data_IF_759760141741
#
_entry.id   IF_759760141741
#
_cell.length_a   1.000
_cell.length_b   1.000
_cell.length_c   1.000
_cell.angle_alpha   90.00
_cell.angle_beta   90.00
_cell.angle_gamma   90.00
#
_symmetry.space_group_name_H-M   'P 1'
#
loop_
_entity.id
_entity.type
_entity.pdbx_description
1 polymer ?
#
# COMPACT_ATOMS: atom_id res chain seq x y z
N UNK A 1 -11.69 -7.27 -50.11
CA UNK A 1 -10.30 -7.16 -50.48
C UNK A 1 -10.36 -7.11 -48.49
N UNK A 2 -9.70 -8.13 -47.76
CA UNK A 2 -9.44 -8.75 -46.51
C UNK A 2 -8.97 -7.38 -45.41
N UNK A 3 -9.63 -7.43 -44.25
CA UNK A 3 -8.75 -6.10 -43.19
C UNK A 3 -8.22 -7.15 -42.35
N UNK A 4 -7.03 -6.59 -42.72
CA UNK A 4 -5.89 -8.13 -41.61
C UNK A 4 -5.73 -6.55 -40.13
N UNK A 5 -6.55 -7.38 -39.38
CA UNK A 5 -6.52 -6.58 -37.84
C UNK A 5 -5.25 -6.71 -37.01
N UNK A 6 -4.35 -5.82 -37.41
CA UNK A 6 -2.78 -6.33 -36.41
C UNK A 6 -3.49 -5.69 -35.01
N UNK A 7 -3.31 -6.72 -34.46
CA UNK A 7 -3.33 -6.93 -32.78
C UNK A 7 -1.93 -6.16 -32.21
N UNK A 8 -1.72 -4.71 -31.65
CA UNK A 8 -0.36 -4.80 -31.34
C UNK A 8 0.25 -5.56 -30.04
N UNK A 9 0.30 -6.50 -29.29
CA UNK A 9 1.28 -6.89 -28.68
C UNK A 9 2.04 -6.14 -27.94
N UNK A 10 2.14 -5.71 -27.14
CA UNK A 10 2.58 -4.55 -26.09
C UNK A 10 3.72 -5.20 -25.33
N UNK A 11 4.80 -5.70 -26.06
CA UNK A 11 5.77 -6.18 -24.91
C UNK A 11 6.20 -5.25 -23.78
N UNK A 12 5.21 -5.35 -22.69
CA UNK A 12 5.80 -5.23 -21.62
C UNK A 12 6.90 -6.25 -20.92
N UNK A 13 8.27 -5.65 -21.30
CA UNK A 13 9.28 -5.58 -20.33
C UNK A 13 8.43 -5.83 -18.86
N UNK A 14 8.58 -6.87 -18.71
CA UNK A 14 8.07 -7.46 -17.28
C UNK A 14 9.50 -7.51 -16.82
N UNK A 15 10.17 -6.37 -16.06
CA UNK A 15 11.29 -6.40 -15.04
C UNK A 15 10.79 -7.08 -14.31
N UNK A 16 10.87 -8.50 -13.80
CA UNK A 16 9.79 -9.26 -12.70
C UNK A 16 11.05 -9.09 -11.48
N UNK A 17 10.64 -8.13 -10.53
CA UNK A 17 11.15 -7.15 -9.29
C UNK A 17 11.85 -9.17 -8.82
N UNK A 18 13.22 -8.67 -9.00
CA UNK A 18 14.12 -10.22 -8.51
C UNK A 18 13.92 -10.30 -7.04
N UNK A 19 12.91 -10.80 -6.92
CA UNK A 19 12.70 -11.53 -5.33
C UNK A 19 14.04 -12.04 -4.57
N UNK A 20 14.42 -11.16 -3.98
CA UNK A 20 15.39 -11.32 -2.93
C UNK A 20 14.97 -12.88 -2.01
N UNK A 21 15.11 -13.73 -2.22
CA UNK A 21 14.65 -15.27 -1.91
C UNK A 21 14.42 -15.39 -0.70
N UNK A 22 13.56 -15.98 -0.31
CA UNK A 22 13.34 -16.35 0.92
C UNK A 22 14.83 -17.21 1.72
N UNK A 23 15.26 -17.73 1.00
CA UNK A 23 16.94 -18.16 1.42
C UNK A 23 17.96 -17.05 1.26
N UNK A 24 18.38 -16.12 0.70
CA UNK A 24 19.07 -15.23 1.06
C UNK A 24 18.43 -14.52 2.70
N UNK A 25 17.21 -14.86 3.08
CA UNK A 25 17.45 -14.19 4.16
C UNK A 25 17.54 -15.32 5.64
N UNK A 26 17.44 -16.74 5.07
CA UNK A 26 17.18 -17.37 5.81
C UNK A 26 18.83 -17.54 6.04
N UNK A 27 19.70 -17.44 5.16
CA UNK A 27 21.31 -17.70 4.91
C UNK A 27 21.87 -16.44 6.00
N UNK A 28 21.75 -15.50 5.84
CA UNK A 28 21.73 -14.23 6.38
C UNK A 28 21.54 -14.39 8.21
N UNK A 29 20.07 -15.18 8.26
CA UNK A 29 20.04 -15.54 10.33
C UNK A 29 20.86 -16.76 10.27
N UNK A 30 20.86 -17.67 9.62
CA UNK A 30 21.79 -18.67 9.90
C UNK A 30 23.49 -17.79 10.01
N UNK A 31 23.69 -17.31 9.54
CA UNK A 31 25.27 -16.46 9.35
C UNK A 31 25.02 -15.53 10.66
N UNK A 32 23.82 -14.92 11.22
CA UNK A 32 23.67 -14.05 12.67
C UNK A 32 23.69 -15.28 14.04
N UNK A 33 22.96 -16.30 13.40
CA UNK A 33 23.06 -17.32 14.51
C UNK A 33 24.68 -17.84 15.12
N UNK A 34 25.74 -18.55 14.06
CA UNK A 34 26.49 -18.35 13.80
C UNK A 34 28.08 -17.50 14.74
N UNK A 35 27.39 -16.62 14.35
CA UNK A 35 28.20 -14.93 14.66
C UNK A 35 28.03 -15.02 16.23
N UNK A 36 26.74 -15.52 16.74
CA UNK A 36 26.77 -15.12 18.19
C UNK A 36 27.45 -17.00 18.90
N UNK A 37 26.81 -17.65 18.50
CA UNK A 37 27.81 -19.41 18.62
C UNK A 37 28.69 -19.14 18.73
N UNK A 38 30.03 -18.40 17.57
CA UNK A 38 31.05 -18.45 17.35
C UNK A 38 31.87 -17.66 18.13
N UNK A 39 30.96 -16.28 18.53
CA UNK A 39 31.13 -15.32 19.68
C UNK A 39 31.30 -16.20 21.17
N UNK A 40 30.49 -16.35 21.42
CA UNK A 40 30.25 -17.36 22.72
C UNK A 40 31.50 -18.18 22.76
N UNK A 41 31.85 -19.02 21.85
CA UNK A 41 32.53 -20.23 21.65
C UNK A 41 34.13 -19.84 21.82
N UNK A 42 34.25 -18.28 21.42
CA UNK A 42 35.54 -17.77 21.41
C UNK A 42 35.68 -17.28 22.85
N UNK A 43 34.69 -16.30 23.62
CA UNK A 43 34.72 -16.20 24.90
C UNK A 43 35.66 -17.33 25.51
N UNK A 44 34.68 -18.95 25.57
CA UNK A 44 35.69 -19.61 26.43
C UNK A 44 36.17 -20.23 26.41
N UNK A 45 36.92 -20.06 24.91
CA UNK A 45 38.21 -20.64 24.32
C UNK A 45 39.17 -19.60 25.35
N UNK A 46 39.12 -18.48 25.33
CA UNK A 46 39.95 -17.04 25.72
C UNK A 46 39.87 -17.17 26.85
N UNK A 47 39.24 -18.19 28.06
CA UNK A 47 39.16 -17.96 29.26
C UNK A 47 39.26 -16.11 29.54
N UNK A 48 38.67 -15.32 28.98
CA UNK A 48 38.25 -14.12 29.48
C UNK A 48 37.37 -14.05 30.99
N UNK A 49 38.11 -13.49 31.76
CA UNK A 49 37.45 -13.20 33.16
C UNK A 49 36.61 -11.99 33.14
N UNK A 50 35.40 -12.84 32.10
CA UNK A 50 34.21 -11.24 32.47
C UNK A 50 33.65 -11.48 33.54
N UNK A 51 33.62 -10.02 34.12
CA UNK A 51 31.99 -10.43 35.58
C UNK A 51 31.14 -11.05 35.10
N UNK A 52 30.69 -12.13 35.87
CA UNK A 52 29.49 -12.56 35.31
C UNK A 52 28.09 -11.58 35.16
N UNK A 53 27.87 -10.34 35.44
CA UNK A 53 27.25 -9.65 35.27
C UNK A 53 27.52 -9.35 33.53
N UNK A 54 28.68 -9.14 33.27
CA UNK A 54 28.54 -8.95 31.40
C UNK A 54 28.30 -10.05 30.83
N UNK A 55 28.58 -11.02 31.27
CA UNK A 55 28.21 -12.59 30.41
C UNK A 55 26.23 -12.98 30.64
N UNK A 56 26.12 -12.28 31.40
CA UNK A 56 24.40 -12.05 31.41
C UNK A 56 23.75 -11.28 30.36
N UNK A 57 24.62 -9.91 30.47
CA UNK A 57 24.01 -9.05 30.04
C UNK A 57 24.30 -9.07 27.96
N UNK A 58 25.25 -9.68 27.70
CA UNK A 58 26.18 -10.21 26.79
C UNK A 58 25.09 -11.63 26.10
N UNK A 59 24.68 -12.75 26.76
CA UNK A 59 23.56 -13.69 26.47
C UNK A 59 22.42 -13.27 26.56
N UNK A 60 21.84 -12.31 27.47
CA UNK A 60 20.29 -11.60 27.22
C UNK A 60 20.17 -10.84 26.16
N UNK A 61 21.04 -10.14 25.77
CA UNK A 61 20.86 -9.13 24.84
C UNK A 61 21.53 -10.24 23.03
N UNK A 62 22.19 -11.51 23.19
CA UNK A 62 22.09 -11.96 22.04
C UNK A 62 20.73 -12.98 21.85
N UNK A 63 20.60 -13.52 22.99
CA UNK A 63 19.19 -14.15 23.00
C UNK A 63 18.28 -13.49 22.63
N UNK A 64 18.00 -12.00 22.74
CA UNK A 64 16.93 -11.56 22.72
C UNK A 64 17.25 -11.49 21.13
N UNK A 65 18.10 -10.48 20.68
CA UNK A 65 18.26 -9.94 19.38
C UNK A 65 18.33 -11.12 18.19
N UNK A 66 18.50 -12.13 18.41
CA UNK A 66 18.34 -13.67 17.43
C UNK A 66 17.06 -13.95 17.59
N UNK A 67 16.19 -14.07 18.65
CA UNK A 67 14.87 -14.08 18.53
C UNK A 67 13.99 -13.14 18.21
N UNK A 68 14.29 -12.10 17.84
CA UNK A 68 13.23 -10.64 18.06
C UNK A 68 13.62 -10.79 16.18
N UNK A 69 15.13 -10.11 15.38
CA UNK A 69 15.58 -10.54 14.31
C UNK A 69 15.15 -11.68 12.94
N UNK A 70 15.16 -13.28 14.29
CA UNK A 70 14.65 -14.20 13.62
C UNK A 70 13.15 -14.24 13.45
N UNK A 71 12.25 -13.97 14.28
CA UNK A 71 10.78 -14.22 13.85
C UNK A 71 10.70 -12.88 12.94
N UNK A 72 11.35 -11.99 12.82
CA UNK A 72 10.70 -10.77 11.79
C UNK A 72 11.17 -11.07 10.40
N UNK A 73 12.40 -12.11 10.26
CA UNK A 73 12.99 -12.38 9.21
C UNK A 73 11.95 -13.50 8.62
N UNK A 74 11.99 -14.78 9.16
CA UNK A 74 11.23 -15.89 8.96
C UNK A 74 9.81 -15.20 8.67
N UNK A 75 9.13 -14.93 9.36
CA UNK A 75 7.61 -14.59 9.51
C UNK A 75 6.83 -13.26 8.81
N UNK A 76 7.80 -12.36 8.10
CA UNK A 76 7.89 -11.22 7.31
C UNK A 76 6.47 -10.98 6.41
N UNK A 77 6.14 -12.14 6.05
CA UNK A 77 4.45 -11.72 5.80
C UNK A 77 3.16 -12.29 6.45
N UNK A 78 3.21 -12.47 7.96
CA UNK A 78 2.44 -12.13 8.21
C UNK A 78 2.08 -11.40 9.16
N UNK A 79 0.78 -11.32 10.19
CA UNK A 79 0.26 -10.40 10.64
C UNK A 79 1.80 -9.96 11.88
N UNK A 80 1.30 -8.78 12.75
CA UNK A 80 2.53 -8.62 13.95
C UNK A 80 2.05 -9.17 14.85
N UNK A 81 0.72 -9.76 15.78
CA UNK A 81 0.41 -10.33 16.18
C UNK A 81 1.18 -11.62 16.57
N UNK A 82 1.21 -11.91 14.68
CA UNK A 82 1.30 -13.96 15.14
C UNK A 82 3.09 -14.10 15.18
N UNK A 83 3.71 -12.94 14.88
CA UNK A 83 5.38 -12.52 14.90
C UNK A 83 5.21 -12.36 16.29
N UNK A 84 4.66 -11.98 17.02
CA UNK A 84 5.20 -11.32 18.47
C UNK A 84 4.73 -12.93 18.98
N UNK A 85 3.96 -13.71 18.50
CA UNK A 85 3.71 -14.87 19.91
C UNK A 85 4.63 -16.19 18.91
N UNK A 86 5.45 -15.85 17.60
CA UNK A 86 5.77 -16.69 17.53
C UNK A 86 7.59 -16.31 18.29
N UNK A 87 7.82 -15.18 18.06
CA UNK A 87 8.73 -14.74 18.88
C UNK A 87 9.00 -15.24 20.09
N UNK A 88 7.68 -15.18 20.98
CA UNK A 88 7.65 -15.55 22.99
C UNK A 88 7.81 -17.17 22.19
N UNK A 89 7.14 -18.21 21.41
CA UNK A 89 7.77 -18.90 21.66
C UNK A 89 8.60 -19.73 20.98
N UNK A 90 9.70 -19.17 20.56
CA UNK A 90 10.97 -19.41 20.13
C UNK A 90 11.97 -19.40 21.55
N UNK A 91 11.79 -17.66 22.43
CA UNK A 91 12.18 -16.76 23.08
C UNK A 91 12.32 -18.07 24.48
N UNK A 92 11.22 -18.57 25.10
CA UNK A 92 11.10 -19.74 25.96
C UNK A 92 12.42 -21.03 25.57
N UNK A 93 12.21 -22.11 24.78
CA UNK A 93 12.97 -23.21 24.65
C UNK A 93 14.93 -21.85 24.37
N UNK A 94 14.48 -20.94 23.60
CA UNK A 94 16.29 -20.69 23.57
C UNK A 94 16.58 -20.20 25.30
N UNK A 95 15.92 -19.66 25.96
CA UNK A 95 16.54 -19.32 27.29
C UNK A 95 16.66 -20.39 27.88
N UNK A 96 16.06 -20.99 27.88
CA UNK A 96 15.85 -22.76 28.35
C UNK A 96 17.11 -23.38 28.35
N UNK A 97 17.49 -23.84 27.17
CA UNK A 97 18.57 -23.98 26.56
C UNK A 97 19.49 -23.78 26.29
N UNK A 98 19.70 -22.67 27.02
CA UNK A 98 20.86 -21.13 27.08
C UNK A 98 21.17 -21.88 29.00
N UNK A 99 20.04 -21.75 29.71
CA UNK A 99 19.71 -22.94 31.00
C UNK A 99 20.69 -23.90 30.81
N UNK A 100 20.06 -24.80 29.99
CA UNK A 100 20.98 -26.29 29.67
C UNK A 100 22.62 -26.34 30.09
N UNK A 101 22.92 -25.43 28.97
CA UNK A 101 24.29 -25.23 28.40
C UNK A 101 25.49 -24.40 29.42
N UNK A 102 24.69 -23.49 30.71
CA UNK A 102 25.49 -22.72 31.60
C UNK A 102 25.25 -23.73 32.67
N UNK A 103 24.84 -24.81 32.94
CA UNK A 103 24.50 -24.92 34.01
C UNK A 103 23.59 -24.33 34.98
N UNK A 104 22.75 -23.38 34.55
CA UNK A 104 21.38 -22.78 34.94
C UNK A 104 21.65 -21.95 35.80
N UNK A 105 23.42 -21.41 35.19
CA UNK A 105 23.84 -20.00 35.63
C UNK A 105 22.79 -18.74 35.09
N UNK A 106 23.03 -19.13 33.45
CA UNK A 106 22.38 -18.25 32.57
C UNK A 106 20.76 -18.85 32.54
N UNK A 107 20.05 -17.75 31.90
CA UNK A 107 18.55 -18.62 31.37
C UNK A 107 17.46 -18.81 32.36
N UNK A 108 16.78 -19.61 31.93
CA UNK A 108 15.66 -20.24 33.10
C UNK A 108 15.84 -21.34 33.31
N UNK A 109 15.38 -21.93 34.78
CA UNK A 109 15.94 -23.12 35.51
C UNK A 109 15.20 -24.04 35.10
N UNK A 110 15.36 -25.35 35.49
CA UNK A 110 14.38 -26.68 35.61
C UNK A 110 13.15 -25.75 35.90
N UNK A 111 11.87 -26.29 35.24
CA UNK A 111 10.42 -25.56 35.47
C UNK A 111 9.61 -25.94 37.05
N UNK A 112 10.60 -26.97 37.65
CA UNK A 112 10.37 -27.45 39.54
C UNK A 112 9.77 -26.19 40.61
N UNK A 113 11.17 -24.85 40.27
CA UNK A 113 10.82 -24.42 41.35
C UNK A 113 9.44 -23.12 40.92
N UNK A 114 9.13 -23.01 39.41
CA UNK A 114 8.19 -22.50 39.34
C UNK A 114 7.10 -22.93 39.76
N UNK A 115 7.27 -24.75 39.87
CA UNK A 115 5.86 -25.08 40.11
C UNK A 115 5.75 -25.05 41.86
N UNK A 116 6.66 -24.86 42.69
CA UNK A 116 6.63 -24.64 44.31
C UNK A 116 6.00 -23.35 44.43
N UNK A 117 6.55 -22.02 43.58
CA UNK A 117 6.47 -21.44 44.23
C UNK A 117 7.80 -20.32 44.45
N UNK A 118 8.85 -20.73 44.37
CA UNK A 118 10.07 -20.16 44.80
C UNK A 118 10.80 -19.40 43.32
N UNK A 119 10.31 -18.71 42.71
CA UNK A 119 10.64 -17.79 41.62
C UNK A 119 12.18 -17.05 41.78
N UNK A 120 13.39 -17.34 41.59
CA UNK A 120 14.52 -16.61 41.46
C UNK A 120 14.70 -15.28 40.22
N UNK A 121 14.23 -14.08 41.45
CA UNK A 121 14.04 -12.70 41.00
C UNK A 121 14.90 -12.87 39.44
N UNK A 122 16.44 -13.01 39.39
CA UNK A 122 17.23 -12.77 38.73
C UNK A 122 16.78 -13.88 37.06
N UNK A 123 16.09 -14.84 37.38
CA UNK A 123 15.54 -15.29 36.53
C UNK A 123 14.41 -14.80 35.30
N UNK A 124 13.60 -14.02 36.30
CA UNK A 124 12.63 -13.56 35.86
C UNK A 124 13.21 -12.14 35.49
N UNK A 125 14.41 -11.71 35.51
CA UNK A 125 14.87 -10.29 35.30
C UNK A 125 15.61 -10.32 34.27
N UNK A 126 16.15 -11.52 33.88
CA UNK A 126 16.96 -12.15 32.70
C UNK A 126 15.63 -12.68 31.73
N UNK A 127 14.71 -13.29 31.68
CA UNK A 127 13.78 -13.24 31.36
C UNK A 127 13.16 -12.65 30.47
N UNK A 128 12.71 -11.21 31.63
CA UNK A 128 12.09 -10.10 30.92
C UNK A 128 12.90 -8.81 30.03
N UNK A 129 14.33 -9.20 30.54
CA UNK A 129 14.93 -8.53 29.42
C UNK A 129 15.23 -8.72 28.06
N UNK A 130 15.72 -10.22 28.18
CA UNK A 130 15.35 -11.00 26.78
C UNK A 130 14.46 -10.38 26.17
N UNK A 131 13.12 -10.54 26.82
CA UNK A 131 11.85 -10.06 26.09
C UNK A 131 12.22 -8.96 25.50
N UNK A 132 12.52 -7.51 25.95
CA UNK A 132 12.37 -6.43 26.05
C UNK A 132 13.43 -6.06 24.58
N UNK A 133 14.43 -6.69 25.02
CA UNK A 133 15.26 -6.85 23.97
C UNK A 133 14.73 -7.45 22.28
N UNK A 134 14.27 -8.24 22.58
CA UNK A 134 12.98 -9.26 21.51
C UNK A 134 12.36 -8.10 20.71
N UNK A 135 11.40 -7.50 21.52
CA UNK A 135 10.48 -6.40 20.94
C UNK A 135 11.09 -5.18 20.51
N UNK A 136 12.37 -4.74 21.37
CA UNK A 136 13.21 -3.80 20.13
C UNK A 136 13.27 -3.95 18.94
N UNK A 137 13.96 -5.21 19.36
CA UNK A 137 14.24 -6.28 17.55
C UNK A 137 13.40 -6.16 16.38
N UNK A 138 12.36 -6.59 17.06
CA UNK A 138 11.11 -7.05 16.14
C UNK A 138 10.15 -5.50 15.56
N UNK A 139 10.39 -4.55 16.60
CA UNK A 139 10.05 -3.26 15.93
C UNK A 139 11.17 -2.48 15.32
N UNK A 140 12.36 -2.25 15.36
CA UNK A 140 13.22 -1.97 15.21
C UNK A 140 13.56 -1.40 13.30
N UNK A 141 12.65 -1.57 12.68
CA UNK A 141 13.02 -1.95 11.54
C UNK A 141 11.67 -1.53 10.60
N UNK A 142 10.42 -1.91 11.32
CA UNK A 142 8.85 -1.17 10.81
C UNK A 142 9.24 0.06 10.51
N UNK A 143 9.49 -0.14 8.84
CA UNK A 143 9.43 1.01 7.99
C UNK A 143 7.81 1.67 8.05
N UNK A 144 7.96 3.03 9.18
CA UNK A 144 6.63 4.06 9.34
C UNK A 144 6.26 4.02 8.21
N UNK A 145 4.69 3.19 7.68
CA UNK A 145 3.95 3.18 6.76
C UNK A 145 3.67 4.43 6.50
N UNK A 146 4.26 5.33 6.28
CA UNK A 146 4.23 6.84 5.79
C UNK A 146 2.89 6.59 5.02
N UNK A 147 1.51 6.30 4.86
CA UNK A 147 0.45 7.19 4.55
C UNK A 147 0.61 8.45 4.15
N UNK A 148 2.04 8.50 3.09
CA UNK A 148 1.51 9.55 2.16
C UNK A 148 0.18 9.95 1.82
N UNK A 149 -0.52 10.88 3.17
CA UNK A 149 -1.29 11.20 2.58
C UNK A 149 -1.23 11.73 1.19
N UNK A 150 -1.69 11.07 0.24
CA UNK A 150 -1.97 11.77 -0.97
C UNK A 150 -2.62 13.42 -0.81
N UNK A 151 -1.48 14.00 -0.83
CA UNK A 151 -1.98 15.76 -0.70
C UNK A 151 -2.86 15.89 -1.30
N UNK A 152 -3.84 16.16 -1.48
CA UNK A 152 -5.13 16.52 -2.01
C UNK A 152 -4.58 17.29 -2.54
N UNK A 153 -4.61 17.45 -3.96
CA UNK A 153 -4.30 18.43 -5.08
C UNK A 153 -5.62 18.75 -5.43
N UNK A 154 -5.97 19.77 -4.56
CA UNK A 154 -7.51 20.62 -4.61
C UNK A 154 -7.69 20.33 -6.12
N UNK A 155 -8.73 19.79 -6.91
CA UNK A 155 -9.36 19.28 -7.97
C UNK A 155 -9.60 20.78 -8.75
N UNK A 156 -8.69 21.47 -8.78
CA UNK A 156 -9.18 22.89 -9.45
C UNK A 156 -9.88 22.77 -10.66
N UNK A 157 -11.33 22.81 -10.37
CA UNK A 157 -12.18 23.07 -10.82
C UNK A 157 -12.15 24.12 -11.62
N UNK A 158 -11.44 23.83 -13.13
CA UNK A 158 -11.31 24.59 -14.51
C UNK A 158 -12.97 24.81 -14.52
N UNK A 159 -13.43 26.28 -14.06
CA UNK A 159 -14.52 26.95 -14.50
C UNK A 159 -14.19 27.18 -15.68
N UNK A 160 -14.56 26.10 -16.27
CA UNK A 160 -15.21 26.13 -17.86
C UNK A 160 -16.00 27.35 -18.05
N UNK A 161 -15.97 28.48 -18.37
CA UNK A 161 -16.60 29.63 -18.72
C UNK A 161 -17.34 29.08 -19.95
N UNK A 162 -18.67 28.72 -19.43
CA UNK A 162 -19.84 29.05 -20.49
C UNK A 162 -20.16 30.20 -20.81
N UNK A 163 -18.86 30.67 -22.14
CA UNK A 163 -19.21 31.07 -23.31
C UNK A 163 -20.72 30.89 -23.97
N UNK A 164 -21.77 31.36 -23.61
CA UNK A 164 -22.81 30.75 -24.17
C UNK A 164 -22.87 32.16 -25.19
N UNK A 165 -22.41 32.24 -26.43
CA UNK A 165 -21.80 33.10 -27.71
C UNK A 165 -23.29 32.83 -28.26
N UNK A 166 -24.35 33.87 -27.76
CA UNK A 166 -25.61 33.57 -27.76
C UNK A 166 -25.19 34.57 -29.97
N UNK A 167 -24.87 33.74 -30.59
CA UNK A 167 -25.14 34.34 -32.30
C UNK A 167 -26.64 34.95 -32.67
N UNK A 168 -26.62 35.97 -32.69
CA UNK A 168 -27.74 37.01 -33.63
C UNK A 168 -27.35 36.42 -34.81
N UNK A 169 -28.24 36.22 -35.35
CA UNK A 169 -28.42 35.69 -37.38
C UNK A 169 -29.32 37.00 -37.46
N UNK A 170 -28.85 37.89 -38.39
CA UNK A 170 -29.98 39.21 -38.98
C UNK A 170 -30.63 38.39 -40.09
N UNK A 171 -31.58 39.03 -40.40
CA UNK A 171 -32.70 38.87 -41.30
C UNK A 171 -32.25 38.52 -43.04
N UNK A 172 -33.64 38.43 -43.06
CA UNK A 172 -33.89 38.36 -44.91
C UNK A 172 -33.45 37.45 -45.60
N UNK A 173 -33.32 36.35 -46.56
CA UNK A 173 -34.86 36.60 -47.21
C UNK A 173 -35.17 35.92 -48.63
N UNK A 174 -35.79 35.09 -49.28
CA UNK A 174 -36.26 34.87 -50.57
C UNK A 174 -36.31 33.61 -50.66
N UNK A 175 -37.55 33.12 -51.79
CA UNK A 175 -37.98 32.03 -51.89
C UNK A 175 -36.79 30.95 -53.39
N UNK A 176 -37.49 29.60 -52.90
CA UNK A 176 -37.51 28.94 -54.11
C UNK A 176 -37.86 27.56 -53.57
N UNK A 177 -38.88 27.35 -54.66
CA UNK A 177 -39.61 26.03 -54.33
C UNK A 177 -39.22 24.64 -54.95
N UNK A 178 -39.80 23.77 -53.97
CA UNK A 178 -39.28 22.58 -54.89
C UNK A 178 -38.50 21.24 -55.08
N UNK A 179 -38.27 20.09 -55.18
CA UNK A 179 -39.46 18.76 -54.56
C UNK A 179 -38.55 18.00 -53.59
N UNK A 180 -39.62 17.16 -53.25
CA UNK A 180 -38.96 15.65 -52.51
C UNK A 180 -38.26 15.27 -52.99
N UNK A 181 -37.29 14.65 -51.90
CA UNK A 181 -36.63 13.00 -51.85
C UNK A 181 -36.78 12.69 -50.37
N UNK A 182 -37.82 11.92 -50.22
CA UNK A 182 -37.78 10.75 -49.04
C UNK A 182 -36.33 10.21 -48.53
N UNK A 183 -36.09 10.34 -47.45
CA UNK A 183 -34.80 9.07 -46.98
C UNK A 183 -35.08 8.99 -44.95
N UNK A 184 -35.68 8.01 -45.49
CA UNK A 184 -35.50 7.04 -43.88
C UNK A 184 -35.21 7.10 -42.93
N UNK A 185 -35.59 7.71 -41.94
CA UNK A 185 -35.01 7.41 -40.62
C UNK A 185 -35.10 5.60 -39.79
N UNK A 186 -33.92 5.09 -39.46
CA UNK A 186 -33.84 4.01 -38.21
C UNK A 186 -33.93 4.42 -37.09
N UNK A 187 -35.46 4.47 -36.44
CA UNK A 187 -35.67 4.06 -35.26
C UNK A 187 -34.70 4.11 -34.21
N UNK A 188 -34.39 4.79 -33.13
CA UNK A 188 -34.03 4.73 -31.52
C UNK A 188 -34.30 3.34 -31.22
N UNK A 189 -33.64 2.54 -30.65
CA UNK A 189 -33.67 1.66 -30.08
C UNK A 189 -33.76 2.05 -28.24
N UNK A 190 -35.29 1.83 -27.79
CA UNK A 190 -35.15 1.94 -26.43
C UNK A 190 -34.85 0.73 -26.14
N UNK A 191 -33.32 0.36 -25.46
CA UNK A 191 -33.44 -0.39 -24.18
C UNK A 191 -34.05 -0.31 -22.62
N UNK A 192 -34.95 -0.80 -22.60
CA UNK A 192 -35.85 -1.09 -21.74
C UNK A 192 -35.01 -2.08 -20.27
N UNK A 193 -35.09 -1.09 -19.14
CA UNK A 193 -34.56 -1.75 -18.34
C UNK A 193 -35.01 -2.93 -17.38
N UNK A 194 -34.93 -4.46 -17.35
CA UNK A 194 -35.02 -5.19 -16.75
C UNK A 194 -34.64 -5.51 -14.84
N UNK A 195 -35.06 -5.22 -13.92
CA UNK A 195 -34.87 -5.27 -13.11
C UNK A 195 -34.30 -6.48 -12.04
N UNK A 196 -33.12 -6.10 -11.00
CA UNK A 196 -33.56 -7.33 -9.97
C UNK A 196 -33.69 -6.12 -9.13
N UNK A 197 -34.84 -5.89 -8.55
CA UNK A 197 -34.67 -5.84 -7.00
C UNK A 197 -34.22 -7.06 -6.05
N UNK A 198 -33.16 -6.81 -5.16
CA UNK A 198 -32.80 -7.70 -4.49
C UNK A 198 -33.47 -6.50 -2.75
N UNK A 199 -34.53 -7.62 -2.68
CA UNK A 199 -34.79 -7.09 -1.27
C UNK A 199 -34.03 -6.86 -0.15
N UNK A 200 -33.72 -5.56 0.39
CA UNK A 200 -33.53 -5.27 1.80
C UNK A 200 -34.29 -5.49 2.52
N UNK A 201 -34.10 -6.79 3.59
CA UNK A 201 -34.51 -6.70 5.17
C UNK A 201 -34.81 -5.50 6.11
N UNK A 202 -35.58 -4.54 6.07
CA UNK A 202 -35.59 -3.65 6.98
C UNK A 202 -35.77 -4.14 8.51
N UNK A 203 -34.89 -4.34 9.16
CA UNK A 203 -34.37 -4.17 10.21
C UNK A 203 -34.68 -3.54 11.34
N UNK A 204 -35.79 -3.90 11.75
CA UNK A 204 -37.45 -3.07 12.76
C UNK A 204 -36.61 -2.46 13.81
N UNK A 205 -36.08 -1.53 13.98
CA UNK A 205 -35.69 -1.13 15.01
C UNK A 205 -36.63 0.22 15.95
N UNK A 206 -37.01 -1.26 16.77
CA UNK A 206 -38.12 -0.73 18.05
C UNK A 206 -37.38 0.75 18.85
N UNK A 207 -38.56 1.63 18.47
CA UNK A 207 -38.22 2.92 19.42
C UNK A 207 -38.95 2.26 20.44
N UNK A 208 -38.32 2.38 21.43
CA UNK A 208 -39.16 2.75 22.75
C UNK A 208 -39.31 3.86 23.30
N UNK A 209 -40.22 4.59 23.50
CA UNK A 209 -41.10 5.55 23.62
C UNK A 209 -40.96 6.43 25.19
N UNK A 210 -39.89 6.73 25.62
CA UNK A 210 -39.96 7.07 27.24
C UNK A 210 -40.72 8.81 26.93
N UNK A 211 -41.52 8.73 27.35
CA UNK A 211 -42.65 9.80 27.85
C UNK A 211 -42.25 10.26 29.45
N UNK A 212 -41.34 11.24 29.91
CA UNK A 212 -41.83 12.53 31.47
C UNK A 212 -41.07 13.71 31.21
N UNK A 213 -41.85 14.89 30.78
CA UNK A 213 -42.41 15.21 31.98
C UNK A 213 -41.43 16.28 32.85
N UNK A 214 -41.45 17.32 31.89
CA UNK A 214 -41.29 18.55 32.91
C UNK A 214 -40.55 18.77 34.50
N UNK A 215 -39.57 19.50 34.33
CA UNK A 215 -38.74 20.43 34.91
C UNK A 215 -37.79 21.91 34.44
N UNK A 216 -38.41 22.54 34.77
CA UNK A 216 -37.72 23.89 34.47
C UNK A 216 -36.62 24.10 35.38
N UNK A 217 -35.24 23.84 34.80
CA UNK A 217 -34.11 24.84 35.30
C UNK A 217 -32.89 25.44 34.04
N UNK A 218 -33.20 26.70 33.70
CA UNK A 218 -31.87 27.40 33.80
C UNK A 218 -30.40 26.81 32.15
N UNK A 219 -30.98 27.80 31.25
CA UNK A 219 -29.87 27.77 29.92
C UNK A 219 -28.61 28.21 30.83
N UNK A 220 -27.65 26.93 30.82
CA UNK A 220 -26.54 27.40 30.53
C UNK A 220 -25.86 27.07 28.93
N UNK A 221 -25.15 27.96 28.20
CA UNK A 221 -24.66 27.31 26.95
C UNK A 221 -23.68 26.31 27.25
N UNK A 222 -24.11 25.16 26.52
CA UNK A 222 -22.64 23.55 26.36
C UNK A 222 -22.87 23.50 25.06
N UNK A 223 -21.42 24.26 25.33
CA UNK A 223 -20.67 24.16 24.12
C UNK A 223 -20.45 22.55 23.76
N UNK A 224 -21.18 22.45 22.09
CA UNK A 224 -20.95 20.96 21.86
C UNK A 224 -20.19 20.28 21.67
N UNK A 225 -20.03 19.63 22.62
CA UNK A 225 -19.00 18.69 22.46
C UNK A 225 -18.91 17.53 21.20
N UNK A 226 -17.54 17.11 20.89
CA UNK A 226 -17.77 16.36 19.39
C UNK A 226 -18.03 14.91 19.84
N UNK A 227 -19.62 14.10 19.78
CA UNK A 227 -19.41 12.76 19.97
C UNK A 227 -18.40 12.24 19.25
N UNK A 228 -17.97 11.38 20.21
CA UNK A 228 -16.84 10.32 19.74
C UNK A 228 -17.30 9.39 19.07
N UNK A 229 -16.37 9.75 17.52
CA UNK A 229 -17.14 9.10 16.30
C UNK A 229 -16.44 7.25 16.66
N UNK A 230 -17.76 6.54 16.77
CA UNK A 230 -17.60 5.14 16.82
C UNK A 230 -16.31 4.17 15.69
N UNK A 231 -15.34 3.78 16.49
CA UNK A 231 -15.14 2.74 15.82
C UNK A 231 -15.56 1.85 15.60
N UNK A 232 -15.62 1.63 13.76
CA UNK A 232 -15.40 0.61 13.07
C UNK A 232 -15.94 0.97 11.45
N UNK A 233 -14.93 0.94 10.97
CA UNK A 233 -14.42 0.69 9.55
C UNK A 233 -12.87 0.17 9.56
N UNK A 234 -13.26 -1.48 9.35
CA UNK A 234 -13.65 -1.73 8.33
C UNK A 234 -12.03 -2.35 7.58
N UNK A 235 -12.36 -3.81 7.24
CA UNK A 235 -11.11 -4.06 5.70
C UNK A 235 -11.09 -3.41 4.99
N UNK A 236 -10.02 -2.80 4.79
CA UNK A 236 -9.79 -1.86 3.75
C UNK A 236 -9.25 -2.50 2.92
N UNK A 237 -10.06 -3.34 1.94
CA UNK A 237 -9.79 -3.80 0.39
C UNK A 237 -8.19 -2.23 0.21
N UNK A 238 -7.73 -2.99 -0.46
CA UNK A 238 -6.40 -1.77 -0.58
C UNK A 238 -6.82 -1.45 -1.95
N UNK A 239 -6.76 -0.12 -2.23
CA UNK A 239 -7.41 0.96 -2.81
C UNK A 239 -6.53 0.43 -4.26
N UNK A 240 -6.75 -0.37 -5.19
CA UNK A 240 -6.39 -0.76 -6.31
C UNK A 240 -5.90 0.38 -7.02
N UNK A 241 -4.80 0.90 -7.06
CA UNK A 241 -3.84 2.13 -7.19
C UNK A 241 -3.94 2.15 -8.78
N UNK A 242 -5.05 2.41 -9.64
CA UNK A 242 -4.94 2.62 -10.76
C UNK A 242 -3.92 3.89 -11.49
N UNK A 243 -2.66 4.02 -11.51
CA UNK A 243 -1.61 4.48 -11.83
C UNK A 243 -2.20 5.49 -13.16
N UNK A 244 -3.19 5.84 -13.89
CA UNK A 244 -3.75 6.63 -14.80
C UNK A 244 -2.63 7.36 -15.30
N UNK A 245 -1.21 6.81 -15.84
CA UNK A 245 0.03 7.17 -16.54
C UNK A 245 -1.07 8.63 -17.24
N UNK A 246 -0.78 9.77 -17.22
CA UNK A 246 -1.23 10.85 -17.97
C UNK A 246 -0.09 11.22 -19.10
N UNK A 247 0.02 10.56 -20.50
CA UNK A 247 1.37 10.50 -20.68
C UNK A 247 1.52 12.05 -21.90
N UNK A 248 1.97 12.68 -21.47
CA UNK A 248 2.23 14.38 -22.00
C UNK A 248 2.99 13.92 -23.56
N UNK A 249 2.28 14.21 -24.40
CA UNK A 249 3.13 14.20 -25.75
C UNK A 249 3.36 15.60 -26.34
N UNK A 250 4.50 15.78 -26.57
CA UNK A 250 5.12 17.13 -27.34
C UNK A 250 5.99 16.93 -28.61
N UNK A 251 5.40 17.72 -29.34
CA UNK A 251 5.78 17.84 -30.43
C UNK A 251 7.52 17.79 -30.86
N UNK A 252 8.02 17.26 -31.31
CA UNK A 252 9.57 17.84 -31.64
C UNK A 252 10.01 18.93 -31.87
N UNK A 253 8.86 19.28 -33.32
CA UNK A 253 9.26 20.51 -34.19
C UNK A 253 9.39 21.82 -33.38
N UNK A 254 8.09 21.83 -32.19
CA UNK A 254 7.64 22.73 -31.77
C UNK A 254 7.65 22.91 -30.25
N UNK A 255 7.73 22.01 -30.15
CA UNK A 255 7.92 21.96 -28.39
C UNK A 255 6.62 22.00 -28.07
N UNK A 256 6.06 22.11 -28.63
CA UNK A 256 3.86 22.24 -27.62
C UNK A 256 3.46 20.95 -27.70
N UNK A 257 2.41 20.74 -26.54
CA UNK A 257 1.70 19.57 -26.37
C UNK A 257 0.90 19.26 -27.70
N UNK A 258 1.19 18.24 -28.21
CA UNK A 258 0.19 17.88 -28.80
C UNK A 258 -0.98 16.70 -28.32
N UNK A 259 -2.06 17.11 -28.70
CA UNK A 259 -3.26 16.32 -27.59
C UNK A 259 -3.80 15.57 -29.00
N UNK A 260 -4.15 14.71 -29.05
CA UNK A 260 -5.06 14.02 -30.30
C UNK A 260 -6.41 14.55 -30.74
N UNK A 261 -6.80 15.76 -29.87
CA UNK A 261 -8.08 16.27 -30.59
C UNK A 261 -7.06 17.90 -31.23
N UNK A 262 -6.13 18.07 -31.51
CA UNK A 262 -5.73 19.24 -31.79
C UNK A 262 -6.25 20.04 -33.14
N UNK A 263 -7.05 21.46 -32.89
CA UNK A 263 -7.55 21.59 -34.20
C UNK A 263 -6.58 21.57 -35.63
N UNK A 264 -4.83 22.09 -35.42
CA UNK A 264 -4.14 21.66 -36.40
C UNK A 264 -4.25 20.44 -37.08
N UNK A 265 -4.87 19.35 -36.39
CA UNK A 265 -4.55 18.41 -36.72
C UNK A 265 -3.54 17.41 -36.42
N UNK A 266 -3.65 15.99 -35.87
CA UNK A 266 -2.55 15.60 -35.64
C UNK A 266 -2.04 14.62 -36.38
N UNK A 267 -1.06 14.16 -36.68
CA UNK A 267 -0.17 12.68 -37.64
C UNK A 267 0.81 12.68 -36.35
N UNK A 268 0.54 11.16 -36.80
CA UNK A 268 1.80 10.15 -35.99
C UNK A 268 2.41 9.15 -36.74
N UNK A 269 3.49 9.24 -36.16
CA UNK A 269 4.43 8.90 -37.16
C UNK A 269 4.63 7.44 -36.73
N UNK A 270 4.90 6.56 -38.18
CA UNK A 270 4.36 5.03 -38.67
C UNK A 270 5.45 4.11 -37.93
N UNK A 271 6.92 4.37 -37.39
CA UNK A 271 7.87 4.24 -36.83
C UNK A 271 8.30 4.05 -35.10
N UNK A 272 7.95 5.44 -34.93
CA UNK A 272 8.21 5.35 -33.20
C UNK A 272 6.73 5.77 -32.71
N UNK A 273 5.58 6.20 -33.17
CA UNK A 273 4.04 6.16 -32.99
C UNK A 273 4.12 7.19 -32.07
N UNK A 274 4.72 8.40 -32.23
CA UNK A 274 4.70 9.59 -32.00
C UNK A 274 4.45 10.54 -32.10
N UNK A 275 3.08 11.45 -31.70
CA UNK A 275 2.36 12.34 -32.22
C UNK A 275 3.24 13.52 -32.32
N UNK A 276 2.60 14.14 -33.32
CA UNK A 276 2.88 15.83 -34.49
C UNK A 276 2.01 16.20 -34.57
N UNK A 277 2.04 17.59 -34.39
CA UNK A 277 1.10 18.52 -35.66
C UNK A 277 1.09 18.43 -36.98
N UNK A 278 0.22 18.63 -37.89
CA UNK A 278 -0.33 18.16 -39.17
C UNK A 278 0.71 19.28 -40.09
N UNK A 279 0.71 20.16 -39.49
CA UNK A 279 0.97 21.00 -40.23
C UNK A 279 3.25 21.48 -40.03
N UNK A 280 3.53 20.73 -38.63
CA UNK A 280 4.66 20.74 -38.79
C UNK A 280 5.42 19.43 -39.05
N UNK A 281 4.34 18.15 -39.45
CA UNK A 281 4.64 17.25 -39.92
C UNK A 281 4.72 17.18 -41.78
N UNK A 282 4.09 18.38 -42.05
CA UNK A 282 3.49 18.91 -43.86
C UNK A 282 4.67 19.18 -44.08
N UNK A 283 5.85 20.42 -43.32
CA UNK A 283 7.07 21.23 -43.83
C UNK A 283 8.08 19.97 -43.78
N UNK A 284 8.09 19.18 -42.40
CA UNK A 284 9.41 18.31 -42.56
C UNK A 284 9.01 16.86 -43.49
N UNK A 285 8.16 16.44 -43.33
CA UNK A 285 7.55 15.39 -44.38
C UNK A 285 7.89 14.09 -43.89
N UNK A 286 8.90 14.13 -42.70
CA UNK A 286 9.19 12.87 -41.90
C UNK A 286 9.38 13.00 -40.47
N UNK A 287 9.22 11.77 -39.54
CA UNK A 287 10.10 12.52 -38.14
C UNK A 287 11.34 12.04 -37.98
N UNK A 288 11.88 13.49 -37.46
CA UNK A 288 13.25 13.44 -36.66
C UNK A 288 13.85 12.41 -35.59
N UNK A 289 13.12 11.91 -34.79
CA UNK A 289 13.56 11.03 -33.72
C UNK A 289 14.39 10.07 -34.21
N UNK A 290 15.30 9.82 -33.87
CA UNK A 290 16.19 8.63 -34.36
C UNK A 290 15.26 7.53 -33.83
N UNK A 291 15.57 7.02 -35.26
CA UNK A 291 14.48 5.49 -35.10
C UNK A 291 16.07 4.66 -35.61
N UNK A 292 16.21 3.80 -34.04
CA UNK A 292 16.88 2.65 -34.67
C UNK A 292 16.07 1.60 -35.72
N UNK A 293 16.87 1.46 -36.71
CA UNK A 293 16.74 0.51 -37.85
C UNK A 293 16.55 -0.66 -37.33
N UNK A 294 14.99 -1.19 -37.05
CA UNK A 294 14.69 -2.82 -37.01
C UNK A 294 14.66 -2.88 -38.43
#
# INVERSE_FOLDING_TARGET
MSLSSATMSHSYSSSTPRRKGFFGKLILFLLFVAGIVGFMALFNVHQINLPQLWMIVFAVLGVGLATGAGARLLFYKWSGLVRFFMMLLVLFPAMFVLGIFSNWTLGIGPLNPWVEGEIDPYELIQLGGAFLVACIALEAWTKPSVKVQDEYVPEVRSSSSGSRRRQQTPAASVMESSPALHVRSPQAVTYQAKGRSRLKFAKANTRTRSRGTTAEKLILAHTPQPTRSRRKRAFKRKPQLQISMYEEHKCPFCLEEVKRNDPRGVKKCDVCNTLHHADCWAITGFCQVPHLNT
#
